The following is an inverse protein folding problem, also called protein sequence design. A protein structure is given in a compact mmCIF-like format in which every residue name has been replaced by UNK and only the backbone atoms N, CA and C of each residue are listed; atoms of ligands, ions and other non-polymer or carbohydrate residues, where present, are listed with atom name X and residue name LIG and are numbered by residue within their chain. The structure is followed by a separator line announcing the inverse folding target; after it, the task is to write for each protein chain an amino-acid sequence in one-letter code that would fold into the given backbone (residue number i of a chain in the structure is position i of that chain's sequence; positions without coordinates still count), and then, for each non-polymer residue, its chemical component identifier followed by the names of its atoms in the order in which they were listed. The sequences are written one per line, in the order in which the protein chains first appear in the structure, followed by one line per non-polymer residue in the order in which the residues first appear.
data_IF_839821955181
#
_entry.id   IF_839821955181
#
_cell.length_a   1.000
_cell.length_b   1.000
_cell.length_c   1.000
_cell.angle_alpha   90.00
_cell.angle_beta   90.00
_cell.angle_gamma   90.00
#
_symmetry.space_group_name_H-M   'P 1'
#
loop_
_entity.id
_entity.type
_entity.pdbx_description
1 polymer ?
#
# COMPACT_ATOMS: atom_id res chain seq x y z
N UNK A 1 -25.45 -59.37 -65.28
CA UNK A 1 -25.91 -58.36 -66.35
C UNK A 1 -24.64 -57.10 -65.68
N UNK A 2 -23.62 -56.50 -66.12
CA UNK A 2 -23.58 -55.54 -66.78
C UNK A 2 -23.88 -53.75 -65.74
N UNK A 3 -23.05 -52.80 -65.78
CA UNK A 3 -21.77 -52.70 -66.23
C UNK A 3 -21.56 -51.82 -65.22
N UNK A 4 -19.77 -51.46 -65.03
CA UNK A 4 -18.70 -50.84 -65.65
C UNK A 4 -18.81 -49.38 -66.16
N UNK A 5 -18.42 -48.60 -65.00
CA UNK A 5 -17.97 -47.04 -65.35
C UNK A 5 -17.36 -46.31 -64.11
N UNK A 6 -16.06 -46.35 -64.05
CA UNK A 6 -15.14 -45.75 -64.34
C UNK A 6 -14.92 -43.74 -64.23
N UNK A 7 -14.08 -43.54 -64.05
CA UNK A 7 -13.13 -42.36 -64.01
C UNK A 7 -13.49 -41.41 -62.56
N UNK A 8 -12.66 -40.51 -62.39
CA UNK A 8 -11.42 -40.21 -62.68
C UNK A 8 -10.27 -39.07 -61.50
N UNK A 9 -9.34 -39.08 -61.60
CA UNK A 9 -8.61 -37.46 -61.05
C UNK A 9 -7.90 -37.47 -59.94
N UNK A 10 -6.94 -37.71 -59.93
CA UNK A 10 -5.74 -36.96 -58.79
C UNK A 10 -6.31 -35.68 -58.56
N UNK A 11 -5.58 -35.08 -57.65
CA UNK A 11 -4.79 -33.50 -56.90
C UNK A 11 -4.35 -33.48 -56.05
N UNK A 12 -2.88 -32.78 -55.21
CA UNK A 12 -2.92 -31.81 -54.38
C UNK A 12 -2.60 -32.46 -53.39
N UNK A 13 -1.78 -33.01 -52.68
CA UNK A 13 -0.59 -33.02 -51.98
C UNK A 13 -0.92 -31.35 -51.46
N UNK A 14 -1.00 -31.57 -49.72
CA UNK A 14 -0.36 -30.02 -48.87
C UNK A 14 -0.27 -30.56 -47.84
N UNK A 15 1.14 -31.02 -47.11
CA UNK A 15 1.15 -31.05 -46.01
C UNK A 15 1.40 -29.57 -44.91
N UNK A 16 0.04 -29.69 -44.19
CA UNK A 16 0.07 -28.46 -43.45
C UNK A 16 0.62 -28.95 -41.86
N UNK A 17 2.09 -28.83 -42.37
CA UNK A 17 3.09 -28.13 -41.25
C UNK A 17 2.33 -27.00 -40.79
N UNK A 18 2.99 -26.26 -39.65
CA UNK A 18 2.55 -25.21 -38.81
C UNK A 18 1.30 -24.73 -38.06
N UNK A 19 1.34 -25.55 -37.06
CA UNK A 19 0.11 -24.83 -35.62
C UNK A 19 0.29 -25.58 -34.24
N UNK A 20 1.93 -25.28 -33.65
CA UNK A 20 2.21 -25.09 -32.11
C UNK A 20 2.48 -23.49 -32.12
N UNK A 21 1.68 -22.51 -32.32
CA UNK A 21 2.57 -20.96 -31.81
C UNK A 21 1.13 -20.22 -31.52
N UNK A 22 0.33 -20.56 -31.17
CA UNK A 22 -0.85 -20.21 -30.52
C UNK A 22 -1.50 -20.32 -29.40
N UNK A 23 -0.32 -21.02 -28.21
CA UNK A 23 -0.30 -20.95 -27.03
C UNK A 23 0.25 -20.36 -26.00
N UNK A 24 1.12 -19.52 -26.70
CA UNK A 24 2.42 -18.09 -25.53
C UNK A 24 1.57 -16.90 -25.65
N UNK A 25 0.37 -16.63 -26.38
CA UNK A 25 0.00 -15.34 -25.83
C UNK A 25 -1.40 -15.40 -25.02
N UNK A 26 -1.77 -16.45 -24.20
CA UNK A 26 -2.47 -16.51 -23.00
C UNK A 26 -1.98 -16.32 -21.65
N UNK A 27 -0.44 -16.36 -21.49
CA UNK A 27 -0.05 -15.56 -20.39
C UNK A 27 0.76 -14.38 -19.85
N UNK A 28 0.64 -13.69 -21.18
CA UNK A 28 1.08 -12.45 -21.17
C UNK A 28 0.16 -11.31 -20.44
N UNK A 29 -1.01 -11.70 -20.09
CA UNK A 29 -1.94 -10.80 -19.47
C UNK A 29 -1.70 -10.70 -17.90
N UNK A 30 -0.87 -11.51 -17.08
CA UNK A 30 -0.85 -11.15 -15.81
C UNK A 30 -0.16 -9.59 -15.61
N UNK A 31 -1.45 -8.69 -15.84
CA UNK A 31 -0.97 -7.66 -15.85
C UNK A 31 -0.74 -6.83 -14.13
N UNK A 32 0.66 -6.88 -13.75
CA UNK A 32 0.75 -6.74 -12.46
C UNK A 32 -0.21 -5.57 -11.93
N UNK A 33 -1.32 -6.01 -11.81
CA UNK A 33 -1.64 -4.51 -10.96
C UNK A 33 -0.80 -4.75 -9.05
N UNK A 34 -0.04 -3.51 -9.42
CA UNK A 34 0.52 -3.09 -7.99
C UNK A 34 -0.30 -3.28 -7.08
N UNK A 35 -0.96 -3.63 -6.37
CA UNK A 35 -2.08 -3.23 -4.98
C UNK A 35 -0.81 -2.21 -4.25
N UNK A 36 -1.29 -1.12 -4.30
CA UNK A 36 -0.42 -0.12 -3.45
C UNK A 36 -1.54 -0.79 -2.31
N UNK A 37 -0.91 -0.99 -1.39
CA UNK A 37 -0.74 -0.68 0.11
C UNK A 37 -0.89 -0.27 0.93
N UNK A 38 -2.16 0.10 2.15
CA UNK A 38 -2.02 1.63 2.79
C UNK A 38 -1.14 1.28 3.65
N UNK A 39 -0.73 2.67 3.83
CA UNK A 39 0.50 3.03 4.37
C UNK A 39 0.74 4.50 5.63
N UNK A 40 1.72 4.12 6.54
CA UNK A 40 1.57 5.28 7.30
C UNK A 40 3.61 5.01 6.98
N UNK A 41 3.16 6.73 6.60
CA UNK A 41 4.50 7.40 6.21
C UNK A 41 4.99 8.44 7.14
N UNK A 42 5.91 8.21 7.72
CA UNK A 42 6.99 9.43 8.62
C UNK A 42 7.48 10.49 8.36
N UNK A 43 7.55 11.77 8.16
CA UNK A 43 8.27 12.79 7.00
C UNK A 43 7.93 13.98 8.16
N UNK A 44 9.38 15.04 7.76
CA UNK A 44 9.57 16.26 8.32
C UNK A 44 8.14 17.24 7.64
N UNK A 45 7.40 16.74 6.63
CA UNK A 45 6.21 17.55 6.09
C UNK A 45 5.93 16.74 5.00
N UNK A 46 4.27 17.13 4.93
CA UNK A 46 3.55 16.91 3.82
C UNK A 46 3.24 17.68 2.89
N UNK A 47 4.30 18.19 1.56
CA UNK A 47 3.23 19.16 0.91
C UNK A 47 1.95 19.19 0.03
N UNK A 48 1.36 20.05 -0.44
CA UNK A 48 0.34 20.36 -1.19
C UNK A 48 -0.67 19.01 -1.75
N UNK A 49 0.38 18.58 -2.39
CA UNK A 49 0.08 17.24 -3.19
C UNK A 49 -0.21 15.66 -2.30
N UNK A 50 0.39 16.02 -0.98
CA UNK A 50 0.40 14.73 -0.46
C UNK A 50 1.48 13.87 -0.48
N UNK A 51 2.57 14.51 -0.94
CA UNK A 51 3.80 13.97 -1.01
C UNK A 51 4.57 14.34 0.30
N UNK A 52 5.03 13.40 0.38
CA UNK A 52 5.77 13.49 2.23
C UNK A 52 7.54 14.03 1.86
N UNK A 53 8.20 14.73 2.25
CA UNK A 53 9.34 15.00 2.33
C UNK A 53 9.92 15.00 3.44
N UNK A 54 11.38 14.65 2.92
CA UNK A 54 12.35 13.76 3.87
C UNK A 54 11.27 12.91 4.76
N UNK A 55 10.97 12.01 3.88
CA UNK A 55 10.43 10.30 4.45
C UNK A 55 11.71 9.79 5.48
N UNK A 56 11.21 9.23 6.78
CA UNK A 56 12.27 8.52 7.42
C UNK A 56 11.31 7.49 8.16
N UNK A 57 12.36 6.35 8.88
CA UNK A 57 11.78 5.90 10.08
C UNK A 57 12.39 5.84 11.19
N UNK A 58 13.64 6.47 11.04
CA UNK A 58 14.28 7.18 12.66
C UNK A 58 14.54 8.38 11.93
N UNK A 59 14.67 9.61 13.04
CA UNK A 59 14.16 10.86 13.68
C UNK A 59 15.34 11.44 14.66
N UNK A 60 16.24 12.07 14.56
CA UNK A 60 17.00 12.82 15.09
C UNK A 60 15.98 13.91 16.05
N UNK A 61 15.57 14.45 16.97
CA UNK A 61 14.83 15.47 17.94
C UNK A 61 15.66 15.96 19.04
N UNK A 62 15.16 17.42 19.36
CA UNK A 62 15.92 18.06 20.26
C UNK A 62 14.95 17.72 21.72
N UNK A 63 15.73 17.33 22.95
CA UNK A 63 15.38 16.96 24.11
C UNK A 63 14.18 17.66 24.96
N UNK A 64 13.86 19.27 24.27
CA UNK A 64 12.47 19.13 24.52
C UNK A 64 11.33 19.12 23.68
N UNK A 65 11.58 18.04 22.61
CA UNK A 65 10.74 17.20 21.89
C UNK A 65 10.57 17.44 20.44
N UNK A 66 10.47 16.64 19.24
CA UNK A 66 10.13 17.25 17.89
C UNK A 66 8.57 16.68 17.25
N UNK A 67 8.33 17.80 16.20
CA UNK A 67 7.04 17.41 15.72
C UNK A 67 7.43 17.12 14.48
N UNK A 68 6.82 15.37 13.98
CA UNK A 68 6.53 14.78 12.67
C UNK A 68 5.39 14.79 11.97
N UNK A 69 5.50 15.02 10.67
CA UNK A 69 3.87 14.59 9.69
C UNK A 69 3.98 13.49 9.76
N UNK A 70 2.75 12.54 10.19
CA UNK A 70 2.45 10.93 10.23
C UNK A 70 1.63 11.07 8.86
N UNK A 71 1.72 10.88 7.75
CA UNK A 71 0.94 10.70 6.33
C UNK A 71 0.39 9.21 6.21
N UNK A 72 -1.08 9.15 6.38
CA UNK A 72 -1.72 8.20 5.93
C UNK A 72 -2.40 8.37 4.87
N UNK A 73 -1.55 7.16 3.33
CA UNK A 73 -1.92 6.86 2.40
C UNK A 73 -2.87 5.70 2.40
N UNK A 74 -4.54 5.89 1.45
CA UNK A 74 -5.25 5.14 1.54
C UNK A 74 -5.24 4.32 0.17
N UNK A 75 -5.63 3.09 -0.38
CA UNK A 75 -5.98 2.31 -1.81
C UNK A 75 -7.42 2.70 -2.26
N UNK A 76 -7.99 3.16 -1.17
CA UNK A 76 -9.50 3.93 -1.35
C UNK A 76 -9.68 4.63 -0.98
N UNK A 77 -10.70 5.52 -1.12
CA UNK A 77 -11.35 6.61 -0.17
C UNK A 77 -11.82 6.14 0.89
N UNK A 78 -11.29 6.86 2.17
CA UNK A 78 -11.56 6.51 3.82
C UNK A 78 -13.32 6.13 4.10
N UNK A 79 -14.33 6.97 3.44
CA UNK A 79 -15.75 6.31 3.61
C UNK A 79 -15.70 6.91 4.92
N UNK A 80 -15.54 7.69 5.78
CA UNK A 80 -15.11 8.09 6.87
C UNK A 80 -15.40 9.74 7.40
N UNK A 81 -15.83 10.28 8.07
CA UNK A 81 -15.86 11.76 8.40
C UNK A 81 -14.79 11.92 9.87
N UNK A 82 -13.96 10.77 10.30
CA UNK A 82 -13.18 10.86 11.34
C UNK A 82 -12.40 9.70 10.94
N UNK A 83 -11.09 10.57 11.44
CA UNK A 83 -9.93 9.08 11.32
C UNK A 83 -9.34 9.14 13.30
N UNK A 84 -8.91 8.00 14.24
CA UNK A 84 -7.98 8.02 15.19
C UNK A 84 -7.11 7.46 14.74
N UNK A 85 -5.92 8.47 15.03
CA UNK A 85 -4.47 7.50 15.36
C UNK A 85 -3.96 7.86 16.58
N UNK A 86 -3.53 6.22 17.04
CA UNK A 86 -3.51 5.63 18.64
C UNK A 86 -1.89 5.47 18.21
N UNK A 87 -0.86 6.22 19.63
CA UNK A 87 0.36 6.47 19.77
C UNK A 87 0.72 5.45 20.76
N UNK A 88 1.81 4.55 20.54
CA UNK A 88 2.61 3.34 21.28
C UNK A 88 3.58 3.61 21.17
N UNK A 89 4.16 3.55 22.49
CA UNK A 89 5.73 3.50 22.84
C UNK A 89 5.76 2.10 23.14
N UNK A 90 6.91 1.62 22.28
CA UNK A 90 7.58 0.34 22.97
C UNK A 90 8.39 0.40 23.75
N UNK A 91 7.98 -0.41 24.84
CA UNK A 91 8.94 -0.81 25.88
C UNK A 91 10.44 -1.62 25.33
N UNK A 92 11.77 -0.93 25.75
CA UNK A 92 12.69 -1.72 25.38
C UNK A 92 13.04 -2.61 25.79
N UNK A 93 13.03 -3.10 26.97
CA UNK A 93 13.00 -4.07 27.97
C UNK A 93 12.16 -5.52 27.13
N UNK A 94 10.53 -4.98 27.70
CA UNK A 94 9.59 -5.99 27.68
C UNK A 94 8.94 -6.74 26.25
N UNK A 95 9.38 -4.99 25.48
CA UNK A 95 8.82 -5.40 23.85
C UNK A 95 7.37 -5.01 23.65
N UNK A 96 6.85 -4.39 24.66
CA UNK A 96 5.04 -4.37 25.13
C UNK A 96 4.71 -3.07 24.34
N UNK A 97 3.78 -2.18 23.76
CA UNK A 97 3.25 -1.58 23.61
C UNK A 97 2.67 -1.22 24.69
N UNK A 98 2.77 0.55 24.71
CA UNK A 98 2.50 1.46 26.71
C UNK A 98 1.38 2.27 25.16
N UNK A 99 0.45 2.64 25.72
CA UNK A 99 -0.40 3.75 24.94
C UNK A 99 0.25 4.86 25.50
N UNK A 100 0.28 6.05 24.78
CA UNK A 100 1.15 7.96 24.73
C UNK A 100 -0.33 8.55 24.78
N UNK A 101 -0.77 8.15 23.28
CA UNK A 101 -1.52 9.08 23.40
C UNK A 101 -2.98 8.76 21.99
N UNK A 102 -3.67 9.28 21.60
CA UNK A 102 -4.98 9.21 20.60
C UNK A 102 -5.30 10.88 20.03
N UNK A 103 -5.11 11.12 19.05
CA UNK A 103 -5.25 12.23 18.16
C UNK A 103 -7.00 11.76 17.17
N UNK A 104 -7.67 12.52 17.71
CA UNK A 104 -8.59 12.41 16.39
C UNK A 104 -8.76 13.39 14.88
N UNK A 105 -8.94 13.04 14.39
CA UNK A 105 -8.47 13.48 12.61
C UNK A 105 -10.27 13.72 12.07
N UNK A 106 -10.63 14.98 11.80
CA UNK A 106 -11.65 15.02 11.03
C UNK A 106 -11.56 14.66 9.27
N UNK A 107 -11.57 14.07 8.81
CA UNK A 107 -11.72 13.18 7.63
C UNK A 107 -12.71 14.07 6.67
N UNK A 108 -12.71 13.64 5.30
CA UNK A 108 -13.59 13.51 4.08
C UNK A 108 -13.97 12.26 3.64
N UNK A 109 -14.70 11.79 3.30
CA UNK A 109 -15.34 10.03 2.63
C UNK A 109 -14.64 9.69 1.62
N UNK A 110 -13.95 10.85 0.55
CA UNK A 110 -13.36 10.60 -0.59
C UNK A 110 -11.78 10.58 -0.44
N UNK A 111 -11.49 11.18 0.91
CA UNK A 111 -10.07 11.48 1.12
C UNK A 111 -9.14 9.72 0.36
N UNK A 112 -8.08 9.90 -0.12
CA UNK A 112 -7.57 8.66 -0.25
C UNK A 112 -5.95 9.08 0.35
N UNK A 113 -5.63 10.20 1.48
CA UNK A 113 -4.94 10.31 2.29
C UNK A 113 -4.99 11.62 3.19
N UNK A 114 -4.42 11.68 4.26
CA UNK A 114 -4.49 12.50 5.21
C UNK A 114 -3.04 12.74 6.54
N UNK A 115 -2.99 13.79 7.08
CA UNK A 115 -2.05 13.39 7.74
C UNK A 115 -2.47 14.08 9.07
N UNK A 116 -1.38 13.91 10.31
CA UNK A 116 -0.65 14.76 11.46
C UNK A 116 -0.05 15.07 12.02
N UNK A 117 0.24 16.22 12.60
CA UNK A 117 1.46 16.24 13.38
C UNK A 117 1.37 15.75 14.35
N UNK A 118 2.67 15.00 15.27
CA UNK A 118 2.76 14.57 15.72
C UNK A 118 3.84 14.65 17.05
N UNK A 119 3.78 15.35 17.91
CA UNK A 119 4.85 15.91 18.98
C UNK A 119 5.64 14.27 19.89
N UNK A 120 6.79 14.26 19.35
CA UNK A 120 7.54 13.19 20.37
C UNK A 120 8.53 13.95 21.14
N UNK A 121 8.77 13.55 22.58
CA UNK A 121 9.35 13.86 23.60
C UNK A 121 10.36 13.06 24.32
N UNK A 122 9.95 11.70 23.39
CA UNK A 122 11.94 10.59 24.57
C UNK A 122 11.87 10.16 23.16
N UNK A 123 13.07 9.48 23.29
CA UNK A 123 14.17 9.17 22.49
C UNK A 123 13.52 7.47 22.56
N UNK A 124 13.13 6.69 21.78
CA UNK A 124 12.73 5.09 21.56
C UNK A 124 12.18 4.36 20.28
N UNK A 125 11.43 3.74 20.61
CA UNK A 125 10.62 3.16 19.04
C UNK A 125 9.14 3.01 19.45
N UNK A 126 8.15 3.54 18.18
CA UNK A 126 7.16 3.68 18.56
C UNK A 126 5.82 2.74 17.49
N UNK A 127 4.92 2.65 17.45
CA UNK A 127 4.02 2.06 16.38
C UNK A 127 2.59 3.16 16.81
N UNK A 128 2.32 3.50 15.59
CA UNK A 128 1.13 3.99 15.24
C UNK A 128 0.52 3.02 14.50
N UNK A 129 -1.02 3.57 14.88
CA UNK A 129 -2.30 2.83 14.81
C UNK A 129 -3.35 4.05 14.02
N UNK A 130 -3.51 3.73 12.80
CA UNK A 130 -4.75 4.39 12.28
C UNK A 130 -6.04 3.57 12.15
N UNK A 131 -6.91 4.31 12.42
CA UNK A 131 -8.77 3.51 12.28
C UNK A 131 -9.28 4.36 11.97
N UNK A 132 -10.48 4.26 11.16
CA UNK A 132 -11.70 4.67 10.49
C UNK A 132 -12.49 5.00 11.86
N UNK A 133 -13.55 5.65 12.30
CA UNK A 133 -14.75 5.89 13.06
C UNK A 133 -15.46 4.60 13.32
N UNK A 134 -15.33 3.53 12.36
CA UNK A 134 -15.74 2.17 12.85
C UNK A 134 -15.13 0.82 13.67
N UNK A 135 -13.77 1.91 13.83
CA UNK A 135 -12.53 0.88 14.54
C UNK A 135 -11.53 0.25 13.65
N UNK A 136 -12.56 0.29 12.46
CA UNK A 136 -11.52 -0.60 11.01
C UNK A 136 -10.27 -0.17 11.36
N UNK A 137 -9.07 -0.90 11.11
CA UNK A 137 -7.69 -0.70 11.31
C UNK A 137 -7.61 -0.27 9.31
N UNK A 138 -6.97 0.85 9.35
CA UNK A 138 -6.67 1.62 7.76
C UNK A 138 -5.00 1.19 7.99
N UNK A 139 -4.29 1.85 8.43
CA UNK A 139 -2.71 1.26 8.08
C UNK A 139 -2.36 1.32 9.45
N UNK A 140 -0.68 0.67 9.51
CA UNK A 140 0.14 1.04 10.54
C UNK A 140 1.20 1.53 10.34
N UNK A 141 2.36 2.10 11.46
CA UNK A 141 3.80 2.59 11.19
C UNK A 141 4.92 2.10 12.66
N UNK A 142 5.25 2.43 12.23
CA UNK A 142 6.83 2.48 12.91
C UNK A 142 7.94 3.32 13.25
N UNK A 143 8.15 4.25 13.68
CA UNK A 143 9.42 5.13 13.83
C UNK A 143 10.19 5.18 14.98
N UNK A 144 11.42 5.28 14.67
CA UNK A 144 12.54 5.35 15.75
C UNK A 144 12.95 6.66 16.36
N UNK A 145 12.78 7.22 17.33
CA UNK A 145 12.75 8.62 17.62
C UNK A 145 14.14 8.52 18.65
N UNK A 146 15.30 9.40 17.76
CA UNK A 146 17.07 9.35 18.57
C UNK A 146 16.88 10.96 19.28
N UNK A 147 17.25 11.63 20.20
CA UNK A 147 17.86 12.26 21.04
C UNK A 147 19.33 12.80 20.38
N UNK A 148 19.14 14.11 19.61
CA UNK A 148 20.33 15.13 20.02
C UNK A 148 20.86 15.73 21.41
#
# INVERSE_FOLDING_TARGET
MRNSEAASNEFFSSKSFWKPLLLLVFFSNFYLHKAEAQKLTFCENVNEKGIPEKANTVFTIPAEGGSLQVLATLRRPIEANNALMDIFFIDPQTKKEIFENTIRLKTELYWSWFKSEVTFYRAGEYVVYVYDERDKMLCAGKVKIEIN
#
